data_IF_914513632744
#
_entry.id   IF_914513632744
#
_cell.length_a   1.000
_cell.length_b   1.000
_cell.length_c   1.000
_cell.angle_alpha   90.00
_cell.angle_beta   90.00
_cell.angle_gamma   90.00
#
_symmetry.space_group_name_H-M   'P 1'
#
loop_
_entity.id
_entity.type
_entity.pdbx_description
1 polymer ?
#
# COMPACT_ATOMS: atom_id res chain seq x y z
N UNK A 1 -28.11 16.83 9.04
CA UNK A 1 -28.16 15.25 9.05
C UNK A 1 -26.99 14.94 8.25
N UNK A 2 -25.79 15.21 8.27
CA UNK A 2 -24.78 14.32 7.83
C UNK A 2 -23.63 14.52 8.50
N UNK A 3 -23.58 14.33 10.18
CA UNK A 3 -22.49 14.81 10.59
C UNK A 3 -22.35 13.86 12.31
N UNK A 4 -23.01 12.31 12.34
CA UNK A 4 -22.55 11.54 13.04
C UNK A 4 -22.24 10.01 12.42
N UNK A 5 -21.76 9.78 11.70
CA UNK A 5 -20.79 8.47 11.06
C UNK A 5 -19.31 8.83 11.80
N UNK A 6 -18.50 9.46 12.66
CA UNK A 6 -17.50 9.32 13.20
C UNK A 6 -16.79 8.92 14.63
N UNK A 7 -17.79 8.59 14.96
CA UNK A 7 -17.93 8.03 16.15
C UNK A 7 -18.53 6.51 16.91
N UNK A 8 -18.23 5.92 16.14
CA UNK A 8 -19.08 4.26 15.77
C UNK A 8 -18.11 3.09 15.11
N UNK A 9 -16.67 3.44 15.42
CA UNK A 9 -15.88 2.42 15.19
C UNK A 9 -15.41 2.25 16.63
N UNK A 10 -16.15 1.91 17.68
CA UNK A 10 -15.08 1.74 19.08
C UNK A 10 -16.03 0.52 19.82
N UNK A 11 -16.03 -0.50 18.75
CA UNK A 11 -16.23 -2.11 18.75
C UNK A 11 -14.92 -2.33 19.62
N UNK A 12 -15.00 -2.61 20.65
CA UNK A 12 -14.55 -3.39 22.05
C UNK A 12 -13.05 -4.30 21.55
N UNK A 13 -12.04 -4.12 21.52
CA UNK A 13 -11.32 -5.27 22.05
C UNK A 13 -10.43 -5.06 23.57
N UNK A 14 -10.82 -6.30 24.39
CA UNK A 14 -9.64 -6.15 25.98
C UNK A 14 -8.85 -6.66 25.59
N UNK A 15 -7.57 -5.71 26.37
CA UNK A 15 -6.15 -5.71 25.96
C UNK A 15 -5.99 -4.39 25.13
N UNK A 16 -6.16 -3.40 24.64
CA UNK A 16 -5.52 -2.49 25.28
C UNK A 16 -4.11 -1.82 24.39
N UNK A 17 -3.83 -2.29 23.19
CA UNK A 17 -3.14 -1.98 21.99
C UNK A 17 -3.52 -2.16 20.98
N UNK A 18 -4.04 -1.26 20.35
CA UNK A 18 -4.25 -1.04 18.54
C UNK A 18 -2.77 -1.34 17.94
N UNK A 19 -2.48 -2.12 17.37
CA UNK A 19 -1.10 -2.60 17.41
C UNK A 19 -1.77 -1.76 15.86
N UNK A 20 -1.15 -0.35 15.39
CA UNK A 20 -0.72 0.16 14.23
C UNK A 20 -0.09 -0.74 12.49
N UNK A 21 -0.78 -1.62 12.33
CA UNK A 21 -0.36 -3.39 11.45
C UNK A 21 0.94 -2.12 10.12
N UNK A 22 0.37 -1.30 10.02
CA UNK A 22 0.63 -0.61 8.65
C UNK A 22 0.89 1.77 8.72
N UNK A 23 2.06 1.68 8.16
CA UNK A 23 2.55 3.21 8.59
C UNK A 23 0.81 3.90 7.98
N UNK A 24 1.26 5.19 8.83
CA UNK A 24 -0.79 5.89 8.52
C UNK A 24 -0.83 6.57 7.25
N UNK A 25 -2.18 6.07 6.48
CA UNK A 25 -2.06 6.72 4.65
C UNK A 25 -3.48 7.25 5.12
N UNK A 26 -3.64 8.39 4.01
CA UNK A 26 -4.65 9.34 4.06
C UNK A 26 -5.64 8.60 3.30
N UNK A 27 -7.16 8.96 3.78
CA UNK A 27 -8.05 8.39 2.95
C UNK A 27 -8.76 9.13 2.00
N UNK A 28 -8.57 8.28 0.65
CA UNK A 28 -9.31 8.87 -0.48
C UNK A 28 -10.33 8.64 -0.98
N UNK A 29 -11.46 9.30 -1.18
CA UNK A 29 -12.79 9.19 -1.81
C UNK A 29 -12.36 7.99 -3.56
N UNK A 30 -13.41 7.10 -4.10
CA UNK A 30 -12.71 6.26 -4.88
C UNK A 30 -12.61 7.19 -6.23
N UNK A 31 -13.19 8.26 -6.33
CA UNK A 31 -13.35 8.94 -7.35
C UNK A 31 -11.26 9.56 -6.93
N UNK A 32 -11.08 10.02 -6.55
CA UNK A 32 -9.63 10.18 -6.15
C UNK A 32 -8.45 9.18 -6.18
N UNK A 33 -9.09 8.44 -5.88
CA UNK A 33 -7.73 7.23 -5.69
C UNK A 33 -7.39 6.72 -6.74
N UNK A 34 -6.23 6.38 -7.06
CA UNK A 34 -5.48 5.76 -8.54
C UNK A 34 -5.00 4.70 -7.96
N UNK A 35 -4.85 3.69 -9.53
CA UNK A 35 -4.63 2.45 -9.33
C UNK A 35 -3.24 2.68 -10.22
N UNK A 36 -2.03 2.35 -9.16
CA UNK A 36 -0.64 2.94 -10.01
C UNK A 36 0.11 1.28 -9.66
N UNK A 37 0.72 1.23 -11.12
CA UNK A 37 1.57 -0.01 -11.13
C UNK A 37 2.80 0.66 -10.96
N UNK A 38 3.72 0.61 -10.43
CA UNK A 38 5.48 0.80 -10.48
C UNK A 38 6.67 -0.57 -10.50
N UNK A 39 6.88 -0.42 -11.58
CA UNK A 39 7.92 -1.41 -11.98
C UNK A 39 9.58 -0.96 -11.08
N UNK A 40 9.82 -1.84 -10.88
CA UNK A 40 11.20 -1.77 -9.79
C UNK A 40 10.86 -0.78 -8.31
N UNK A 41 9.59 -1.18 -7.85
CA UNK A 41 9.12 -0.58 -6.60
C UNK A 41 10.14 -1.67 -5.20
N UNK A 42 10.69 -1.96 -5.35
CA UNK A 42 11.35 -2.44 -4.41
C UNK A 42 13.17 -1.69 -4.25
N UNK A 43 13.39 -1.04 -5.27
CA UNK A 43 14.47 -0.26 -5.80
C UNK A 43 14.49 0.72 -4.55
N UNK A 44 15.96 1.54 -4.70
CA UNK A 44 16.17 2.40 -3.80
C UNK A 44 15.21 3.25 -4.40
N UNK A 45 15.09 4.07 -5.37
CA UNK A 45 13.49 5.15 -5.89
C UNK A 45 12.44 4.86 -5.60
N UNK A 46 11.90 3.71 -6.57
CA UNK A 46 10.88 2.75 -6.67
C UNK A 46 10.10 2.71 -4.75
N UNK A 47 10.97 2.36 -3.88
CA UNK A 47 10.34 1.97 -2.91
C UNK A 47 10.12 3.29 -1.95
N UNK A 48 10.47 4.74 -2.30
CA UNK A 48 10.54 6.01 -1.29
C UNK A 48 8.95 6.67 -2.40
N UNK A 49 8.76 5.94 -3.62
CA UNK A 49 7.65 6.17 -4.37
C UNK A 49 6.52 5.88 -3.77
N UNK A 50 6.58 4.43 -3.64
CA UNK A 50 5.98 3.52 -2.92
C UNK A 50 5.30 4.03 -1.62
N UNK A 51 6.38 4.09 -0.70
CA UNK A 51 5.74 4.84 0.45
C UNK A 51 4.53 6.31 0.40
N UNK A 52 5.19 7.03 -0.73
CA UNK A 52 4.95 8.27 -1.10
C UNK A 52 3.00 8.02 -1.54
N UNK A 53 2.83 6.99 -2.36
CA UNK A 53 1.83 6.90 -3.12
C UNK A 53 1.01 6.22 -1.94
N UNK A 54 1.55 4.95 -1.20
CA UNK A 54 0.36 4.60 -0.41
C UNK A 54 0.13 5.56 1.10
N UNK A 55 1.17 6.78 1.51
CA UNK A 55 0.64 7.38 2.19
C UNK A 55 -0.37 8.44 2.06
N UNK A 56 -0.25 8.49 0.38
CA UNK A 56 -1.31 9.54 0.13
C UNK A 56 -2.43 8.72 -0.26
N UNK A 57 -2.55 7.52 -0.01
CA UNK A 57 -3.64 6.90 0.15
C UNK A 57 -3.96 6.00 -1.16
N UNK A 58 -3.26 6.08 -1.78
CA UNK A 58 -3.85 5.43 -3.39
C UNK A 58 -3.36 3.93 -3.38
N UNK A 59 -4.04 2.98 -4.77
CA UNK A 59 -3.43 1.76 -4.78
C UNK A 59 -2.22 1.10 -5.36
N UNK A 60 -1.75 0.90 -5.23
CA UNK A 60 -0.46 0.50 -5.56
C UNK A 60 0.35 -0.94 -5.97
N UNK A 61 0.22 -1.45 -6.84
CA UNK A 61 0.71 -2.37 -7.15
C UNK A 61 2.27 -2.36 -7.51
N UNK A 62 3.18 -2.92 -6.76
CA UNK A 62 4.78 -3.16 -7.01
C UNK A 62 5.11 -4.53 -7.98
N UNK A 63 5.92 -4.24 -9.22
CA UNK A 63 6.25 -4.99 -9.85
C UNK A 63 8.31 -5.16 -9.56
N UNK A 64 8.69 -6.16 -9.03
CA UNK A 64 10.12 -6.34 -9.25
C UNK A 64 10.91 -7.54 -9.09
N UNK A 65 11.60 -7.86 -9.88
CA UNK A 65 12.51 -9.33 -9.60
C UNK A 65 13.76 -9.18 -8.47
N UNK A 66 13.53 -8.15 -8.28
CA UNK A 66 14.62 -8.23 -6.71
C UNK A 66 16.32 -8.33 -7.34
N UNK A 67 16.52 -7.68 -8.22
CA UNK A 67 18.25 -7.93 -9.25
C UNK A 67 18.86 -7.00 -7.89
N UNK A 68 18.44 -5.69 -7.84
CA UNK A 68 19.35 -4.97 -6.93
C UNK A 68 18.35 -4.55 -5.55
N UNK A 69 17.29 -4.41 -6.06
CA UNK A 69 16.10 -3.86 -5.35
C UNK A 69 15.84 -5.04 -3.81
N UNK A 70 15.05 -5.04 -2.52
CA UNK A 70 15.25 -5.67 -1.39
C UNK A 70 13.47 -5.93 -0.74
N UNK A 71 12.93 -6.56 -0.63
CA UNK A 71 11.96 -7.33 -0.39
C UNK A 71 11.26 -6.04 0.53
N UNK A 72 12.57 -6.23 2.00
CA UNK A 72 11.87 -5.45 3.36
C UNK A 72 12.03 -3.47 3.22
N UNK A 73 12.31 -3.45 1.87
CA UNK A 73 11.91 -1.78 1.53
C UNK A 73 10.82 -1.79 1.28
N UNK A 74 9.83 -2.51 0.86
CA UNK A 74 8.13 -2.63 0.96
C UNK A 74 7.31 -3.40 1.58
N UNK A 75 8.24 -3.94 2.91
CA UNK A 75 7.56 -5.44 3.47
C UNK A 75 6.42 -4.64 4.52
N UNK A 76 6.46 -3.45 4.90
CA UNK A 76 5.76 -2.88 6.09
C UNK A 76 4.16 -2.38 5.44
N UNK A 77 4.00 -2.83 3.97
CA UNK A 77 2.86 -2.77 3.11
C UNK A 77 2.37 -3.90 2.95
N UNK A 78 2.71 -5.04 2.84
CA UNK A 78 2.35 -6.61 2.70
C UNK A 78 1.26 -6.92 3.15
N UNK A 79 -0.02 -6.82 3.31
CA UNK A 79 -1.19 -7.20 3.63
C UNK A 79 -1.99 -6.01 4.23
N UNK A 80 -1.66 -4.86 3.18
CA UNK A 80 -2.77 -3.59 3.42
C UNK A 80 -3.19 -3.62 1.78
N UNK A 81 -4.55 -3.76 2.12
CA UNK A 81 -5.77 -3.80 1.07
C UNK A 81 -5.64 -2.98 -0.20
N UNK A 82 -4.51 -1.98 -0.16
CA UNK A 82 -4.19 -1.08 -0.95
C UNK A 82 -2.87 -1.34 -1.84
N UNK A 83 -2.05 -2.60 -1.52
CA UNK A 83 -0.57 -3.13 -1.66
C UNK A 83 -0.87 -4.25 -2.40
N UNK A 84 -0.41 -4.35 -3.50
CA UNK A 84 0.17 -5.80 -4.19
C UNK A 84 1.70 -5.84 -4.37
N UNK A 85 2.28 -6.69 -3.93
CA UNK A 85 3.77 -6.97 -4.64
C UNK A 85 3.78 -8.72 -5.81
N UNK A 86 4.11 -8.41 -6.86
CA UNK A 86 4.25 -9.20 -7.72
C UNK A 86 5.79 -8.84 -8.08
N UNK A 87 6.54 -10.35 -7.86
CA UNK A 87 7.60 -10.83 -8.05
C UNK A 87 7.31 -11.27 -9.59
N UNK A 88 8.09 -10.45 -10.43
CA UNK A 88 8.05 -10.62 -12.05
C UNK A 88 9.26 -9.62 -12.28
N UNK A 89 9.99 -10.08 -13.78
CA UNK A 89 10.61 -9.70 -14.44
C UNK A 89 9.81 -8.86 -15.49
N UNK A 90 10.53 -7.10 -15.65
CA UNK A 90 9.69 -6.58 -16.15
C UNK A 90 10.48 -6.55 -17.95
N UNK A 91 10.67 -7.53 -17.92
CA UNK A 91 11.53 -8.26 -19.38
C UNK A 91 10.32 -8.97 -20.38
N UNK A 92 9.79 -9.64 -18.95
CA UNK A 92 8.71 -10.94 -19.29
C UNK A 92 7.47 -10.28 -19.66
N UNK A 93 6.56 -10.43 -20.18
CA UNK A 93 5.17 -9.88 -20.49
C UNK A 93 4.57 -10.29 -19.23
N UNK A 94 4.04 -9.22 -18.59
CA UNK A 94 2.83 -9.17 -17.50
C UNK A 94 1.53 -9.07 -17.73
N UNK A 95 0.18 -10.05 -17.18
CA UNK A 95 -0.78 -9.96 -17.05
C UNK A 95 -1.23 -9.28 -15.92
N UNK A 96 -2.29 -8.18 -16.35
CA UNK A 96 -3.02 -7.67 -14.62
C UNK A 96 -4.19 -7.67 -15.02
N UNK A 97 -5.00 -8.14 -13.70
CA UNK A 97 -7.07 -7.48 -14.40
C UNK A 97 -7.24 -6.42 -13.62
#
# INVERSE_FOLDING_TARGET
>A
MTFLRHFLWAASTKDGRFTQKYPPVKFLSEKDRKRILITGGAGFVGSHLTDKLMMDGHEVTVVDNFFTGRKRNVEHWIGHENFELINHDVVEPLYIE
#
